data_IF_598481998556
#
_entry.id   IF_598481998556
#
_cell.length_a   1.000
_cell.length_b   1.000
_cell.length_c   1.000
_cell.angle_alpha   90.00
_cell.angle_beta   90.00
_cell.angle_gamma   90.00
#
_symmetry.space_group_name_H-M   'P 1'
#
loop_
_entity.id
_entity.type
_entity.pdbx_description
1 polymer ?
#
# COMPACT_ATOMS: atom_id res chain seq x y z
N UNK A 1 3.92 19.46 -11.21
CA UNK A 1 4.86 18.23 -10.91
C UNK A 1 3.64 17.08 -10.19
N UNK A 2 4.26 15.93 -10.91
CA UNK A 2 3.67 14.51 -10.23
C UNK A 2 1.80 14.85 -10.60
N UNK A 3 1.34 15.74 -11.40
CA UNK A 3 -0.04 15.99 -12.40
C UNK A 3 -0.56 14.30 -12.56
N UNK A 4 -1.55 14.27 -11.64
CA UNK A 4 -2.18 13.06 -11.96
C UNK A 4 -3.97 12.74 -12.35
N UNK A 5 -4.26 14.16 -13.20
CA UNK A 5 -5.23 14.28 -14.02
C UNK A 5 -5.69 13.54 -14.81
N UNK A 6 -6.69 13.08 -14.85
CA UNK A 6 -7.68 12.16 -15.67
C UNK A 6 -7.09 11.10 -15.74
N UNK A 7 -6.59 10.78 -14.62
CA UNK A 7 -6.00 9.01 -14.31
C UNK A 7 -6.82 8.76 -13.12
N UNK A 8 -6.93 7.46 -13.25
CA UNK A 8 -7.85 6.39 -11.91
C UNK A 8 -6.84 5.77 -10.94
N UNK A 9 -7.29 5.92 -9.70
CA UNK A 9 -6.28 4.47 -9.22
C UNK A 9 -7.45 4.03 -8.08
N UNK A 10 -7.11 2.87 -8.04
CA UNK A 10 -7.30 1.53 -7.02
C UNK A 10 -6.43 1.60 -5.88
N UNK A 11 -6.64 2.29 -4.67
CA UNK A 11 -6.16 1.86 -3.28
C UNK A 11 -6.66 1.50 -2.08
N UNK A 12 -6.47 0.08 -1.60
CA UNK A 12 -6.64 -1.30 -0.57
C UNK A 12 -6.32 -0.23 0.98
N UNK A 13 -6.82 -0.41 1.41
CA UNK A 13 -6.87 -0.08 2.71
C UNK A 13 -6.83 1.43 2.83
N UNK A 14 -8.03 1.57 2.16
CA UNK A 14 -7.82 3.50 2.14
C UNK A 14 -8.43 4.18 3.12
N UNK A 15 -9.45 3.51 3.85
CA UNK A 15 -10.18 4.09 5.28
C UNK A 15 -8.96 4.31 6.21
N UNK A 16 -7.46 3.52 6.35
CA UNK A 16 -6.71 3.38 7.33
C UNK A 16 -5.93 4.40 7.23
N UNK A 17 -4.96 4.88 8.32
CA UNK A 17 -4.06 5.82 8.78
C UNK A 17 -3.16 6.52 7.58
N UNK A 18 -2.33 5.35 7.07
CA UNK A 18 -1.51 5.29 5.86
C UNK A 18 -2.30 5.72 4.42
N UNK A 19 -3.04 5.02 4.72
CA UNK A 19 -3.98 4.64 3.11
C UNK A 19 -4.86 5.57 3.28
N UNK A 20 -5.59 6.67 4.09
CA UNK A 20 -6.03 8.06 3.86
C UNK A 20 -5.41 8.69 3.33
N UNK A 21 -4.22 9.04 4.21
CA UNK A 21 -2.91 9.81 3.59
C UNK A 21 -2.56 9.63 1.93
N UNK A 22 -2.73 8.17 1.72
CA UNK A 22 -2.18 8.13 0.07
C UNK A 22 -3.18 8.64 -0.78
N UNK A 23 -4.46 8.19 -0.06
CA UNK A 23 -5.56 8.66 -0.90
C UNK A 23 -5.99 10.69 -1.62
N UNK A 24 -5.50 11.12 -0.18
CA UNK A 24 -5.34 12.51 0.25
C UNK A 24 -4.14 12.86 -1.00
N UNK A 25 -3.75 12.47 -0.88
CA UNK A 25 -2.31 12.76 -1.69
C UNK A 25 -2.70 12.71 -3.11
N UNK A 26 -2.82 11.63 -3.90
CA UNK A 26 -3.61 11.22 -4.81
C UNK A 26 -4.82 12.33 -5.62
N UNK A 27 -6.00 12.01 -4.80
CA UNK A 27 -6.67 13.39 -5.00
C UNK A 27 -6.66 14.40 -5.49
N UNK A 28 -5.59 15.25 -4.57
CA UNK A 28 -4.91 16.58 -4.55
C UNK A 28 -4.07 17.00 -5.64
N UNK A 29 -3.53 15.61 -6.54
CA UNK A 29 -3.08 15.94 -7.61
C UNK A 29 -3.71 15.34 -9.17
N UNK A 30 -5.06 15.35 -8.52
CA UNK A 30 -6.19 15.29 -9.62
C UNK A 30 -7.13 13.71 -10.02
N UNK A 31 -6.19 12.66 -9.46
CA UNK A 31 -6.72 11.36 -9.88
C UNK A 31 -8.12 11.11 -9.08
N UNK A 32 -8.54 10.61 -10.18
CA UNK A 32 -10.05 9.93 -9.83
C UNK A 32 -9.83 8.52 -8.72
N UNK A 33 -10.40 8.13 -7.76
CA UNK A 33 -9.73 7.35 -6.86
C UNK A 33 -11.10 6.26 -6.95
N UNK A 34 -10.98 4.74 -6.88
CA UNK A 34 -11.85 3.65 -5.94
C UNK A 34 -10.94 3.41 -4.50
N UNK A 35 -11.76 3.62 -3.75
CA UNK A 35 -11.12 3.38 -2.64
C UNK A 35 -11.69 2.46 -1.84
N UNK A 36 -10.76 1.19 -1.18
CA UNK A 36 -10.95 -0.27 -0.56
C UNK A 36 -10.78 -0.44 0.42
N UNK A 37 -11.53 -1.20 1.41
CA UNK A 37 -11.64 -1.70 2.33
C UNK A 37 -12.87 -2.48 2.87
N UNK A 38 -12.31 -2.90 3.63
CA UNK A 38 -13.68 -4.11 4.11
C UNK A 38 -14.70 -3.65 5.52
N UNK A 39 -14.44 -2.67 6.10
CA UNK A 39 -15.41 -1.96 6.97
C UNK A 39 -16.69 -0.91 5.56
N UNK A 40 -17.77 -1.29 5.75
CA UNK A 40 -18.59 -0.39 4.50
C UNK A 40 -18.77 1.04 4.69
N UNK A 41 -19.45 1.30 5.97
CA UNK A 41 -19.94 2.61 6.70
C UNK A 41 -18.22 3.40 6.57
N UNK A 42 -17.28 3.08 7.18
CA UNK A 42 -16.22 3.57 7.41
C UNK A 42 -15.44 3.85 6.43
N UNK A 43 -15.58 3.37 5.35
CA UNK A 43 -15.21 3.17 4.06
C UNK A 43 -16.42 4.47 3.11
N UNK A 44 -17.65 4.72 3.13
CA UNK A 44 -17.89 5.33 2.57
C UNK A 44 -17.79 6.65 2.99
N UNK A 45 -18.41 6.64 4.53
CA UNK A 45 -17.30 8.25 5.25
C UNK A 45 -16.02 8.50 4.58
N UNK A 46 -15.44 7.80 4.60
CA UNK A 46 -13.84 8.54 4.16
C UNK A 46 -13.77 8.97 2.72
N UNK A 47 -14.71 8.16 1.89
CA UNK A 47 -14.81 8.28 0.34
C UNK A 47 -15.99 9.66 0.17
N UNK A 48 -16.74 10.24 1.00
CA UNK A 48 -17.56 11.53 1.12
C UNK A 48 -16.07 12.34 1.92
N UNK A 49 -15.82 12.23 2.75
CA UNK A 49 -14.70 13.62 2.88
C UNK A 49 -13.60 13.42 1.90
N UNK A 50 -13.20 12.61 0.68
CA UNK A 50 -12.41 13.36 0.03
C UNK A 50 -13.00 14.06 -0.94
N UNK A 51 -13.91 14.80 -1.26
CA UNK A 51 -15.26 15.53 -1.63
C UNK A 51 -14.85 14.74 -3.49
N UNK A 52 -15.09 15.47 -4.21
CA UNK A 52 -15.16 14.75 -6.09
C UNK A 52 -15.90 13.63 -6.33
N UNK A 53 -15.71 13.02 -7.09
CA UNK A 53 -16.07 12.02 -8.02
C UNK A 53 -15.31 10.73 -7.68
N UNK A 54 -15.16 10.65 -6.17
CA UNK A 54 -14.34 8.93 -5.94
C UNK A 54 -15.62 7.66 -5.74
N UNK A 55 -15.21 6.85 -5.57
CA UNK A 55 -15.90 5.82 -5.68
C UNK A 55 -15.93 4.90 -4.23
N UNK A 56 -16.31 4.01 -3.84
CA UNK A 56 -16.24 3.12 -2.86
C UNK A 56 -16.33 1.58 -3.20
N UNK A 57 -15.23 0.69 -3.26
CA UNK A 57 -15.66 -0.40 -3.45
C UNK A 57 -14.93 -1.47 -2.23
N UNK A 58 -16.21 -1.64 -1.45
CA UNK A 58 -15.62 -2.70 -0.26
C UNK A 58 -15.02 -4.45 -1.05
N UNK A 59 -13.79 -4.68 -0.25
CA UNK A 59 -13.66 -5.55 -0.15
C UNK A 59 -12.91 -6.05 1.07
N UNK A 60 -13.06 -7.67 1.28
CA UNK A 60 -12.19 -8.29 2.82
C UNK A 60 -11.38 -8.90 1.63
N UNK A 61 -10.09 -8.59 2.41
CA UNK A 61 -8.80 -9.16 1.83
C UNK A 61 -8.53 -10.58 2.51
N UNK A 62 -9.31 -11.13 3.21
CA UNK A 62 -9.38 -12.22 3.71
C UNK A 62 -10.33 -13.19 2.90
N UNK A 63 -10.49 -12.77 2.50
CA UNK A 63 -12.00 -13.66 1.21
C UNK A 63 -11.44 -13.73 -0.27
N UNK A 64 -10.88 -14.73 -0.40
CA UNK A 64 -10.46 -14.90 -1.76
C UNK A 64 -11.60 -14.35 -3.18
N UNK A 65 -12.66 -14.40 -2.61
CA UNK A 65 -13.99 -14.50 -4.23
C UNK A 65 -13.99 -12.92 -4.17
N UNK A 66 -14.02 -12.44 -2.82
CA UNK A 66 -13.91 -10.71 -2.92
C UNK A 66 -12.73 -9.90 -3.17
N UNK A 67 -11.38 -10.67 -3.15
CA UNK A 67 -10.59 -9.87 -3.79
C UNK A 67 -10.37 -10.26 -5.42
N UNK A 68 -11.25 -11.23 -5.88
CA UNK A 68 -11.17 -11.53 -7.03
C UNK A 68 -11.72 -10.42 -7.86
N UNK A 69 -13.43 -10.12 -7.20
CA UNK A 69 -14.13 -9.28 -7.82
C UNK A 69 -13.32 -8.02 -7.51
N UNK A 70 -12.51 -7.81 -6.87
CA UNK A 70 -12.28 -6.07 -6.25
C UNK A 70 -12.07 -5.18 -7.90
N UNK A 71 -10.59 -5.59 -8.66
CA UNK A 71 -10.39 -5.38 -9.53
C UNK A 71 -11.23 -5.23 -11.02
N UNK A 72 -11.98 -6.25 -11.16
CA UNK A 72 -13.58 -5.98 -12.50
C UNK A 72 -14.12 -4.76 -12.14
N UNK A 73 -14.67 -5.03 -10.38
CA UNK A 73 -15.87 -3.79 -9.62
C UNK A 73 -15.00 -2.41 -10.11
N UNK A 74 -13.74 -2.17 -10.05
CA UNK A 74 -13.35 -0.95 -9.70
C UNK A 74 -13.45 -0.33 -11.53
N UNK A 75 -12.92 -1.57 -12.21
CA UNK A 75 -12.98 -0.88 -13.59
C UNK A 75 -14.50 -0.61 -13.89
N UNK A 76 -15.09 -1.48 -13.63
CA UNK A 76 -16.89 -0.99 -14.17
C UNK A 76 -17.03 0.42 -13.80
N UNK A 77 -16.49 1.06 -12.61
CA UNK A 77 -17.04 2.30 -12.07
C UNK A 77 -16.30 3.46 -12.75
N UNK A 78 -14.73 2.90 -12.33
CA UNK A 78 -13.44 4.41 -12.95
C UNK A 78 -13.72 3.99 -14.23
N UNK A 79 -14.08 2.91 -15.17
CA UNK A 79 -13.40 2.72 -16.52
C UNK A 79 -12.15 2.32 -17.19
N UNK A 80 -11.18 2.71 -16.32
CA UNK A 80 -9.75 2.21 -16.45
C UNK A 80 -9.25 2.58 -15.17
N UNK A 81 -7.95 1.76 -14.91
CA UNK A 81 -6.90 1.63 -13.64
C UNK A 81 -5.75 1.50 -14.23
N UNK A 82 -5.01 3.27 -14.14
CA UNK A 82 -3.90 3.43 -14.12
C UNK A 82 -3.09 3.08 -13.20
N UNK A 83 -3.23 3.23 -11.87
CA UNK A 83 -2.61 3.45 -10.25
C UNK A 83 -2.93 2.34 -9.44
N UNK A 84 -2.57 1.32 -9.09
CA UNK A 84 -3.17 -0.03 -8.00
C UNK A 84 -2.13 0.41 -7.06
N UNK A 85 -2.49 0.86 -5.76
CA UNK A 85 -2.13 0.90 -4.47
C UNK A 85 -2.38 -0.22 -3.66
N UNK A 86 -1.65 -1.43 -3.28
CA UNK A 86 -1.75 -2.37 -2.43
C UNK A 86 -1.23 -1.59 -1.09
N UNK A 87 -1.66 -1.16 -0.22
CA UNK A 87 -1.67 -0.60 0.83
C UNK A 87 -1.89 -1.54 1.87
N UNK A 88 -3.48 -2.43 2.31
CA UNK A 88 -4.00 -2.96 2.88
C UNK A 88 -2.86 -3.80 3.88
N UNK A 89 -2.90 -4.17 4.80
CA UNK A 89 -2.30 -5.49 5.40
C UNK A 89 -2.70 -5.48 6.91
N UNK A 90 -2.36 -6.90 7.84
CA UNK A 90 -2.42 -6.66 8.89
C UNK A 90 -1.10 -7.31 9.87
N UNK A 91 -1.55 -7.21 11.04
CA UNK A 91 -0.07 -8.20 12.10
C UNK A 91 -0.78 -9.04 12.63
N UNK A 92 -0.26 -9.80 12.92
CA UNK A 92 -0.30 -11.02 13.98
C UNK A 92 1.00 -11.26 14.81
N UNK A 93 1.25 -10.24 15.49
CA UNK A 93 2.72 -10.24 16.43
C UNK A 93 2.59 -11.21 17.26
N UNK A 94 3.24 -12.87 17.37
CA UNK A 94 3.95 -13.58 18.42
C UNK A 94 4.89 -13.69 18.01
N UNK A 95 5.62 -14.39 19.16
CA UNK A 95 7.22 -15.36 19.03
C UNK A 95 7.20 -16.46 18.39
N UNK A 96 8.05 -16.88 17.39
CA UNK A 96 8.26 -17.35 16.79
C UNK A 96 7.68 -19.32 17.24
N UNK A 97 8.30 -18.96 18.47
CA UNK A 97 8.23 -20.37 19.67
C UNK A 97 5.90 -20.81 19.85
N UNK A 98 5.77 -19.64 19.90
CA UNK A 98 4.29 -19.46 20.33
C UNK A 98 3.78 -18.72 18.66
N UNK A 99 3.92 -18.80 18.27
CA UNK A 99 3.50 -18.19 16.36
C UNK A 99 2.62 -19.67 16.50
N UNK A 100 1.13 -19.19 16.41
CA UNK A 100 0.28 -20.42 15.39
C UNK A 100 0.22 -20.21 14.11
N UNK A 101 -0.16 -21.55 13.37
CA UNK A 101 -0.87 -21.39 11.90
C UNK A 101 -1.65 -20.57 11.81
N UNK A 102 -2.52 -20.41 12.32
CA UNK A 102 -3.63 -20.01 12.02
C UNK A 102 -2.97 -17.86 11.91
N UNK A 103 -2.53 -17.60 12.63
CA UNK A 103 -1.25 -16.09 12.86
C UNK A 103 -0.55 -16.18 11.77
N UNK A 104 0.10 -17.13 11.25
CA UNK A 104 0.93 -16.82 9.80
C UNK A 104 0.00 -17.29 8.71
N UNK A 105 -0.78 -18.21 8.41
CA UNK A 105 -1.53 -18.23 7.30
C UNK A 105 -2.56 -17.05 6.86
N UNK A 106 -2.97 -16.23 8.26
CA UNK A 106 -3.90 -15.14 8.25
C UNK A 106 -2.85 -13.44 7.20
N UNK A 107 -1.73 -13.49 8.35
CA UNK A 107 -0.85 -12.78 7.55
C UNK A 107 -0.57 -12.79 5.99
N UNK A 108 0.22 -14.05 5.51
CA UNK A 108 0.29 -14.04 4.49
C UNK A 108 -1.04 -14.36 3.47
N UNK A 109 -2.22 -14.33 3.77
CA UNK A 109 -3.22 -14.29 3.08
C UNK A 109 -3.65 -13.22 2.40
N UNK A 110 -3.60 -12.45 3.28
CA UNK A 110 -4.26 -11.03 3.58
C UNK A 110 -2.77 -9.82 2.86
N UNK A 111 -1.69 -10.29 3.05
CA UNK A 111 -0.84 -9.46 3.00
C UNK A 111 -0.10 -9.65 1.30
N UNK A 112 -0.05 -10.93 1.20
CA UNK A 112 1.09 -11.05 0.23
C UNK A 112 -0.09 -11.81 -0.88
N UNK A 113 -0.71 -13.06 -0.91
CA UNK A 113 -1.65 -13.56 -1.26
C UNK A 113 -2.56 -12.59 -2.37
N UNK A 114 -3.57 -12.09 -1.29
CA UNK A 114 -4.36 -10.85 -2.08
C UNK A 114 -3.80 -10.18 -2.79
N UNK A 115 -2.15 -9.22 -2.27
CA UNK A 115 -1.68 -8.48 -3.25
C UNK A 115 -1.54 -9.30 -4.38
N UNK A 116 -0.99 -10.15 -4.57
CA UNK A 116 -0.73 -11.05 -5.88
C UNK A 116 -1.56 -11.28 -6.47
N UNK A 117 -2.80 -11.63 -6.30
CA UNK A 117 -4.50 -11.42 -7.09
C UNK A 117 -4.92 -10.04 -7.60
N UNK A 118 -4.19 -8.92 -6.88
CA UNK A 118 -4.62 -7.81 -7.01
C UNK A 118 -3.84 -7.64 -8.33
N UNK A 119 -2.53 -7.32 -8.47
CA UNK A 119 -1.73 -7.29 -9.10
C UNK A 119 -2.14 -8.08 -10.62
N UNK A 120 -1.69 -9.39 -10.40
CA UNK A 120 -2.58 -9.97 -11.59
C UNK A 120 -3.60 -9.55 -11.81
N UNK A 121 -4.63 -9.31 -11.59
CA UNK A 121 -5.69 -8.86 -12.23
C UNK A 121 -5.74 -7.51 -13.11
N UNK A 122 -4.61 -6.34 -12.17
CA UNK A 122 -4.68 -5.33 -12.84
C UNK A 122 -3.39 -5.40 -13.89
N UNK A 123 -2.65 -6.41 -13.81
CA UNK A 123 -1.63 -6.53 -15.20
C UNK A 123 -1.97 -6.63 -16.32
N UNK A 124 -3.30 -7.43 -17.30
CA UNK A 124 -3.77 -7.46 -18.49
C UNK A 124 -4.64 -6.46 -18.75
N UNK A 125 -5.03 -5.55 -18.13
CA UNK A 125 -5.91 -3.58 -18.49
C UNK A 125 -4.52 -3.00 -18.58
N UNK A 126 -3.83 -2.77 -17.77
CA UNK A 126 -2.46 -1.99 -18.04
C UNK A 126 -1.61 -2.64 -18.68
N UNK A 127 -1.44 -3.54 -19.68
CA UNK A 127 -0.65 -3.65 -20.65
C UNK A 127 -0.99 -3.20 -21.50
N UNK A 128 -2.31 -3.41 -21.35
CA UNK A 128 -3.63 -3.14 -22.74
C UNK A 128 -3.08 -1.48 -22.84
N UNK A 129 -3.83 -0.90 -22.05
CA UNK A 129 -3.20 0.68 -22.35
C UNK A 129 -2.18 0.91 -22.25
N UNK A 130 -0.79 0.22 -22.13
CA UNK A 130 0.58 0.29 -22.28
C UNK A 130 0.59 1.80 -21.34
N UNK A 131 0.52 1.62 -20.35
CA UNK A 131 0.43 2.59 -19.04
C UNK A 131 0.33 1.93 -17.41
N UNK A 132 0.40 2.08 -16.79
CA UNK A 132 0.18 1.50 -15.23
C UNK A 132 1.36 1.60 -14.00
N UNK A 133 0.92 2.05 -12.93
CA UNK A 133 1.45 1.75 -11.56
C UNK A 133 1.06 1.14 -10.50
N UNK A 134 1.99 0.30 -10.71
CA UNK A 134 1.73 -0.89 -9.27
C UNK A 134 2.44 0.00 -8.34
N UNK A 135 1.99 -0.03 -6.81
CA UNK A 135 2.95 0.83 -5.77
C UNK A 135 2.45 -0.26 -4.92
N UNK A 136 3.02 -0.97 -4.34
CA UNK A 136 2.60 -1.90 -3.05
C UNK A 136 3.74 -1.22 -1.51
N UNK A 137 2.82 -0.96 -0.45
CA UNK A 137 3.43 -0.71 0.60
C UNK A 137 4.06 -1.65 1.60
N UNK A 138 5.18 -1.54 1.89
CA UNK A 138 6.35 -2.84 2.46
C UNK A 138 5.83 -2.54 4.09
N UNK A 139 7.55 -2.38 4.29
CA UNK A 139 7.50 -1.91 5.39
C UNK A 139 9.01 -2.22 5.82
N UNK A 140 9.59 -0.99 6.37
CA UNK A 140 11.02 -1.41 6.94
C UNK A 140 11.23 -2.88 7.20
N UNK A 141 10.33 -3.28 8.25
CA UNK A 141 10.33 -4.63 8.39
C UNK A 141 10.57 -5.69 7.77
N UNK A 142 10.09 -5.70 6.74
CA UNK A 142 10.71 -6.47 5.57
C UNK A 142 11.81 -6.91 5.06
N UNK A 143 12.90 -6.32 5.67
CA UNK A 143 14.14 -6.10 5.22
C UNK A 143 15.08 -6.69 6.84
N UNK A 144 14.49 -5.51 7.63
CA UNK A 144 15.26 -5.69 8.89
C UNK A 144 15.11 -7.12 9.32
N UNK A 145 13.47 -7.03 9.77
CA UNK A 145 13.49 -7.90 9.98
C UNK A 145 12.54 -7.27 11.38
N UNK A 146 11.73 -7.85 12.79
CA UNK A 146 11.37 -7.46 13.74
C UNK A 146 11.24 -8.97 14.77
N UNK A 147 11.65 -8.65 16.29
CA UNK A 147 10.83 -9.96 16.99
C UNK A 147 9.31 -9.83 17.13
N UNK A 148 9.12 -11.27 17.26
CA UNK A 148 7.67 -11.49 17.23
C UNK A 148 6.98 -11.24 16.16
N UNK A 149 7.64 -11.08 14.81
CA UNK A 149 6.67 -10.37 13.32
C UNK A 149 7.20 -11.16 12.45
N UNK A 150 7.83 -12.87 12.57
CA UNK A 150 8.09 -13.59 11.73
C UNK A 150 7.42 -13.78 10.17
N UNK A 151 5.82 -13.98 10.70
CA UNK A 151 5.04 -13.98 9.46
C UNK A 151 4.68 -12.80 8.73
N UNK A 152 4.55 -11.34 9.13
CA UNK A 152 4.99 -9.75 9.34
C UNK A 152 6.14 -9.54 7.83
N UNK A 153 7.34 -9.78 8.82
CA UNK A 153 8.63 -9.58 7.73
C UNK A 153 8.60 -10.53 6.48
N UNK A 154 7.98 -12.12 6.91
CA UNK A 154 7.99 -12.97 5.54
C UNK A 154 6.85 -12.10 4.34
N UNK A 155 5.88 -11.60 4.74
CA UNK A 155 5.08 -10.73 3.85
C UNK A 155 5.28 -9.97 3.34
N UNK A 156 6.46 -8.97 3.96
CA UNK A 156 6.69 -7.63 3.40
C UNK A 156 7.80 -7.88 2.62
N UNK A 157 8.57 -9.00 3.08
CA UNK A 157 9.69 -9.35 2.26
C UNK A 157 9.31 -9.76 1.15
N UNK A 158 8.26 -10.59 0.62
CA UNK A 158 7.78 -11.75 -0.19
C UNK A 158 7.25 -10.32 -1.18
N UNK A 159 6.45 -9.74 -0.63
CA UNK A 159 5.91 -8.16 -1.56
C UNK A 159 7.29 -7.60 -2.42
N UNK A 160 8.22 -7.12 -1.43
CA UNK A 160 9.34 -6.95 -2.06
C UNK A 160 9.98 -8.06 -3.41
N UNK A 161 10.29 -8.93 -2.80
CA UNK A 161 10.75 -9.65 -3.99
C UNK A 161 9.82 -9.96 -5.36
N UNK A 162 8.46 -10.72 -4.91
CA UNK A 162 7.40 -10.32 -5.76
C UNK A 162 6.79 -9.23 -6.68
N UNK A 163 6.98 -8.04 -6.34
CA UNK A 163 7.56 -6.87 -7.02
C UNK A 163 8.80 -6.78 -7.63
N UNK A 164 9.18 -7.19 -7.66
CA UNK A 164 10.76 -7.13 -8.39
C UNK A 164 10.45 -8.13 -9.40
N UNK A 165 9.59 -9.50 -9.78
CA UNK A 165 9.48 -10.03 -10.96
C UNK A 165 8.50 -9.15 -11.93
N UNK A 166 7.56 -8.70 -11.14
CA UNK A 166 6.47 -8.02 -11.96
C UNK A 166 7.17 -6.71 -12.47
N UNK A 167 7.74 -6.08 -12.24
CA UNK A 167 8.53 -5.21 -12.84
C UNK A 167 9.21 -5.53 -14.11
N UNK A 168 9.91 -6.88 -14.01
CA UNK A 168 10.54 -6.90 -14.88
C UNK A 168 10.11 -7.61 -15.97
N UNK A 169 8.63 -8.19 -16.09
CA UNK A 169 7.53 -8.58 -16.81
C UNK A 169 6.80 -7.18 -17.64
N UNK A 170 6.54 -6.21 -16.92
CA UNK A 170 5.72 -5.26 -17.36
C UNK A 170 6.47 -4.50 -17.95
N UNK A 171 7.79 -3.85 -17.81
CA UNK A 171 8.31 -3.22 -17.88
C UNK A 171 7.92 -2.47 -19.63
N UNK A 172 8.52 -3.40 -20.32
CA UNK A 172 8.56 -3.29 -22.28
C UNK A 172 6.55 -2.67 -22.63
N UNK A 173 6.11 -2.74 -21.39
CA UNK A 173 4.58 -2.17 -21.78
C UNK A 173 3.98 -1.03 -21.33
N UNK A 174 5.75 -0.38 -20.59
CA UNK A 174 5.12 1.27 -20.06
C UNK A 174 4.40 1.02 -18.78
N UNK A 175 4.50 -0.30 -18.12
CA UNK A 175 4.06 -0.38 -16.73
C UNK A 175 5.12 -0.35 -15.70
N UNK A 176 4.86 0.10 -14.47
CA UNK A 176 6.06 0.22 -13.59
C UNK A 176 5.47 -0.16 -12.14
N UNK A 177 6.35 -1.26 -11.41
CA UNK A 177 5.84 -1.82 -10.51
C UNK A 177 6.44 -1.61 -9.29
N UNK A 178 6.62 -0.72 -8.25
CA UNK A 178 7.33 -0.37 -6.84
C UNK A 178 7.05 -0.62 -5.72
N UNK A 179 7.69 0.21 -4.87
CA UNK A 179 7.53 -0.62 -3.41
C UNK A 179 7.47 0.43 -2.28
N UNK A 180 7.18 1.02 -1.93
CA UNK A 180 7.26 2.14 -0.68
C UNK A 180 7.53 1.41 0.37
N UNK A 181 8.64 1.32 1.36
CA UNK A 181 8.85 0.60 2.91
C UNK A 181 8.92 2.17 3.62
N UNK A 182 7.63 1.85 4.64
CA UNK A 182 7.56 3.14 5.41
C UNK A 182 8.70 2.37 6.99
N UNK A 183 9.06 3.58 7.47
CA UNK A 183 9.79 2.63 8.97
C UNK A 183 8.06 3.21 9.62
N UNK A 184 8.31 4.13 11.61
CA UNK A 184 7.65 3.98 12.22
C UNK A 184 6.86 5.56 11.22
N UNK A 185 5.13 5.59 11.62
CA UNK A 185 4.23 6.02 10.89
C UNK A 185 3.36 6.83 12.13
N UNK A 186 3.02 8.07 12.31
CA UNK A 186 2.65 8.59 13.36
C UNK A 186 1.07 8.23 12.90
N UNK A 187 -0.04 6.97 13.72
CA UNK A 187 -1.17 7.31 13.34
C UNK A 187 -1.98 7.18 14.62
N UNK A 188 -3.63 7.30 14.35
CA UNK A 188 -4.59 7.50 15.58
C UNK A 188 -3.79 6.21 16.35
N UNK A 189 -3.41 4.89 16.42
CA UNK A 189 -3.17 3.89 17.23
C UNK A 189 -1.22 5.01 17.90
N UNK A 190 -0.87 5.14 17.57
CA UNK A 190 0.53 5.53 18.34
C UNK A 190 0.95 6.76 18.56
N UNK A 191 -0.65 7.60 18.42
CA UNK A 191 -1.43 9.13 19.40
C UNK A 191 -1.47 8.57 20.72
N UNK A 192 -2.07 6.99 20.93
CA UNK A 192 -2.58 7.22 22.33
C UNK A 192 -1.86 6.44 23.06
N UNK A 193 -0.32 6.61 22.36
CA UNK A 193 0.79 5.83 23.53
C UNK A 193 1.31 6.30 24.54
N UNK A 194 2.02 6.01 25.67
CA UNK A 194 2.45 7.34 26.83
C UNK A 194 3.75 8.12 26.16
N UNK A 195 3.96 9.01 26.48
CA UNK A 195 4.88 9.69 25.89
C UNK A 195 6.62 9.12 26.16
N UNK A 196 6.70 8.55 27.27
CA UNK A 196 7.97 7.37 27.07
C UNK A 196 8.29 6.55 26.43
N UNK A 197 6.77 6.37 25.90
CA UNK A 197 6.67 5.00 24.01
C UNK A 197 6.88 5.64 23.35
N UNK A 198 6.70 7.03 23.47
CA UNK A 198 6.78 7.60 21.92
C UNK A 198 8.27 7.90 22.25
N UNK A 199 8.87 7.78 23.03
CA UNK A 199 10.06 8.63 23.03
C UNK A 199 11.04 7.51 22.91
N UNK A 200 10.56 6.28 23.40
CA UNK A 200 11.67 5.02 22.89
C UNK A 200 11.34 4.73 21.82
N UNK A 201 10.21 5.32 20.78
CA UNK A 201 10.24 4.38 19.46
C UNK A 201 11.16 6.04 18.62
N UNK A 202 10.92 7.23 18.87
CA UNK A 202 11.42 8.41 18.23
C UNK A 202 13.26 8.03 18.49
N UNK A 203 13.59 7.65 19.58
CA UNK A 203 15.36 7.24 19.62
C UNK A 203 15.55 6.27 18.93
N UNK A 204 14.89 5.56 18.48
CA UNK A 204 15.13 4.36 17.17
C UNK A 204 15.16 4.76 16.10
N UNK A 205 15.18 6.42 15.67
CA UNK A 205 14.76 6.83 14.36
C UNK A 205 15.60 8.15 13.84
N UNK A 206 16.44 7.64 13.46
CA UNK A 206 17.78 8.72 13.17
C UNK A 206 17.27 10.47 13.38
N UNK A 207 16.32 10.52 12.30
CA UNK A 207 15.56 11.67 12.14
C UNK A 207 15.23 12.27 13.57
N UNK A 208 14.74 11.08 14.61
CA UNK A 208 14.31 11.80 15.96
C UNK A 208 12.81 11.39 16.10
N UNK A 209 11.86 11.79 15.25
CA UNK A 209 10.65 11.84 14.78
C UNK A 209 10.06 10.44 14.08
N UNK A 210 8.88 10.34 14.74
CA UNK A 210 8.20 9.33 13.12
C UNK A 210 7.24 10.00 12.50
N UNK A 211 7.87 9.00 11.32
CA UNK A 211 6.77 9.35 10.07
C UNK A 211 5.44 9.88 10.11
N UNK A 212 5.06 10.83 8.69
CA UNK A 212 3.45 11.17 9.12
C UNK A 212 3.09 10.33 7.61
N UNK A 213 2.04 10.10 7.59
CA UNK A 213 0.67 9.44 6.51
C UNK A 213 1.45 10.46 5.34
N UNK A 214 1.46 11.79 5.18
CA UNK A 214 1.89 12.79 4.41
C UNK A 214 2.94 12.39 3.72
N UNK A 215 3.94 12.21 4.45
CA UNK A 215 5.67 11.42 4.17
C UNK A 215 5.57 10.03 3.11
N UNK A 216 4.59 9.81 3.35
CA UNK A 216 4.15 7.98 2.59
C UNK A 216 3.39 8.54 1.25
N UNK A 217 2.29 9.19 1.82
CA UNK A 217 1.54 10.21 0.35
C UNK A 217 2.53 10.61 -0.67
N UNK A 218 3.38 11.34 -0.11
CA UNK A 218 4.11 12.13 -0.97
C UNK A 218 4.67 11.12 -2.44
N UNK A 219 5.41 10.08 -1.43
CA UNK A 219 6.34 8.54 -2.31
C UNK A 219 5.18 8.29 -3.00
N UNK A 220 4.19 7.78 -2.51
CA UNK A 220 3.44 7.16 -3.36
C UNK A 220 2.89 8.49 -4.79
N UNK A 221 2.37 9.71 -4.42
CA UNK A 221 2.07 10.50 -5.69
C UNK A 221 3.28 10.47 -6.48
N UNK A 222 4.45 10.44 -6.19
CA UNK A 222 5.68 10.39 -7.20
C UNK A 222 5.71 9.36 -8.19
N UNK A 223 5.86 8.16 -7.70
CA UNK A 223 5.50 6.83 -8.08
C UNK A 223 4.76 6.50 -9.17
N UNK A 224 3.04 7.39 -9.02
CA UNK A 224 2.44 7.19 -9.41
C UNK A 224 1.97 8.36 -10.67
N UNK A 225 3.04 9.20 -10.48
CA UNK A 225 3.13 9.79 -11.82
C UNK A 225 4.39 9.85 -12.83
N UNK A 226 3.86 10.53 -14.32
CA UNK A 226 4.92 10.14 -15.32
C UNK A 226 5.97 10.28 -15.56
N UNK A 227 6.41 11.71 -14.15
CA UNK A 227 8.03 11.71 -13.95
C UNK A 227 8.69 10.52 -13.42
N UNK A 228 7.96 9.65 -12.97
CA UNK A 228 8.37 8.60 -12.28
C UNK A 228 8.77 7.17 -12.88
N UNK A 229 8.22 7.23 -14.42
CA UNK A 229 7.96 6.38 -15.59
C UNK A 229 9.17 5.64 -16.14
N UNK A 230 10.50 6.27 -15.61
CA UNK A 230 11.82 4.97 -15.89
C UNK A 230 12.58 4.45 -14.21
N UNK A 231 11.43 4.66 -13.18
CA UNK A 231 11.73 4.09 -12.19
C UNK A 231 10.77 2.62 -12.02
N UNK A 232 11.29 1.22 -11.62
CA UNK A 232 11.02 0.00 -11.96
C UNK A 232 11.62 -0.88 -10.97
N UNK A 233 10.92 -1.70 -10.11
CA UNK A 233 11.87 -3.13 -9.75
C UNK A 233 12.18 -2.08 -8.55
N UNK A 234 11.84 -0.86 -7.88
CA UNK A 234 12.49 -0.30 -6.75
C UNK A 234 12.08 -0.31 -5.62
N UNK A 235 12.17 0.21 -4.13
CA UNK A 235 11.80 0.18 -3.24
C UNK A 235 12.38 1.13 -2.65
N UNK A 236 11.59 2.45 -2.47
CA UNK A 236 11.64 4.22 -1.96
C UNK A 236 11.31 3.35 -0.28
N UNK A 237 12.47 4.00 0.72
CA UNK A 237 12.84 3.77 2.08
C UNK A 237 12.06 5.20 2.59
N UNK A 238 11.29 5.54 3.69
CA UNK A 238 10.59 6.37 4.07
C UNK A 238 10.38 6.24 5.50
N UNK A 239 11.48 6.09 6.14
CA UNK A 239 11.78 5.88 7.23
C UNK A 239 12.78 6.28 8.63
N UNK A 240 12.73 7.71 7.82
CA UNK A 240 13.33 8.60 8.93
C UNK A 240 15.25 8.04 9.32
N UNK A 241 15.31 7.28 8.19
CA UNK A 241 17.01 6.48 8.27
C UNK A 241 16.72 5.30 9.09
N UNK A 242 15.89 4.87 9.35
CA UNK A 242 15.93 3.76 10.03
C UNK A 242 16.71 2.01 9.66
N UNK A 243 16.64 2.45 8.50
CA UNK A 243 17.14 1.31 7.31
C UNK A 243 17.71 2.12 5.70
N UNK A 244 19.02 2.08 5.92
CA UNK A 244 19.52 2.96 4.67
C UNK A 244 20.04 1.66 3.82
N UNK A 245 19.75 1.07 2.88
CA UNK A 245 19.63 0.51 1.58
C UNK A 245 20.13 0.45 -0.22
#
# INVERSE_FOLDING_TARGET
MFDLTGMTALVTGASGGIGSAICQALAAQGARLAVSGSNVDKLEAFRASLGGDHVAVPCDLGDKDSVEALVPAALEKLGQIDILVNNAGVTRDNLTMRMKDEEWDDVIRINLEATFRLMRAATKPMMKARFGRIITITSVVGTTGNPGQANYAASKGGLTAMTKAIAQELASRNVTANCVAPGFIATAMTESLPDAQKDALNARIPMGRMGEGTDIGAAVAYLASREAGYITGQTIHVNGGMAML
#
